data_IF_492570140959
#
_entry.id   IF_492570140959
#
_cell.length_a   1.000
_cell.length_b   1.000
_cell.length_c   1.000
_cell.angle_alpha   90.00
_cell.angle_beta   90.00
_cell.angle_gamma   90.00
#
_symmetry.space_group_name_H-M   'P 1'
#
loop_
_entity.id
_entity.type
_entity.pdbx_description
1 polymer ?
#
# COMPACT_ATOMS: atom_id res chain seq x y z
N UNK A 1 -11.37 -3.95 17.24
CA UNK A 1 -10.33 -3.29 16.84
C UNK A 1 -9.24 -3.77 16.85
N UNK A 2 -8.82 -4.91 16.22
CA UNK A 2 -7.45 -5.81 16.33
C UNK A 2 -6.45 -5.52 15.26
N UNK A 3 -7.03 -5.76 14.06
CA UNK A 3 -6.68 -6.17 12.74
C UNK A 3 -5.33 -4.45 12.65
N UNK A 4 -4.99 -3.79 13.36
CA UNK A 4 -4.34 -2.55 13.49
C UNK A 4 -2.45 -3.24 13.73
N UNK A 5 -3.06 -4.45 14.37
CA UNK A 5 -1.73 -5.06 15.44
C UNK A 5 -0.78 -5.30 14.65
N UNK A 6 -0.99 -5.86 13.10
CA UNK A 6 -0.13 -7.39 12.73
C UNK A 6 0.37 -6.71 12.35
N UNK A 7 0.57 -5.57 10.92
CA UNK A 7 1.69 -5.31 10.17
C UNK A 7 2.50 -4.84 10.94
N UNK A 8 2.19 -3.80 11.90
CA UNK A 8 3.21 -3.05 12.97
C UNK A 8 4.21 -4.41 14.14
N UNK A 9 3.43 -5.21 14.37
CA UNK A 9 4.04 -6.03 14.89
C UNK A 9 5.11 -6.95 14.55
N UNK A 10 4.80 -7.28 13.27
CA UNK A 10 5.76 -7.49 11.78
C UNK A 10 6.72 -6.45 12.05
N UNK A 11 6.52 -5.24 11.71
CA UNK A 11 7.32 -4.25 11.67
C UNK A 11 8.50 -4.59 12.75
N UNK A 12 8.16 -5.07 13.72
CA UNK A 12 8.92 -5.09 15.03
C UNK A 12 10.53 -6.03 14.83
N UNK A 13 10.03 -7.09 13.58
CA UNK A 13 10.80 -8.23 13.51
C UNK A 13 11.68 -7.88 12.33
N UNK A 14 11.36 -7.10 11.67
CA UNK A 14 11.77 -6.76 10.04
C UNK A 14 12.28 -5.31 9.74
N UNK A 15 13.40 -5.52 9.50
CA UNK A 15 14.24 -3.93 9.23
C UNK A 15 13.59 -3.62 7.72
N UNK A 16 13.83 -2.54 7.47
CA UNK A 16 13.82 -1.69 6.20
C UNK A 16 14.46 -2.29 5.31
N UNK A 17 15.61 -2.22 5.78
CA UNK A 17 16.49 -2.54 4.84
C UNK A 17 16.77 -4.16 4.05
N UNK A 18 16.45 -5.46 5.12
CA UNK A 18 15.39 -6.43 4.87
C UNK A 18 14.66 -6.70 3.62
N UNK A 19 13.42 -6.10 3.34
CA UNK A 19 12.92 -5.97 2.56
C UNK A 19 13.43 -5.33 1.39
N UNK A 20 13.26 -7.03 0.20
CA UNK A 20 13.30 -6.45 -1.14
C UNK A 20 12.26 -5.48 -1.80
N UNK A 21 13.18 -4.06 -1.89
CA UNK A 21 12.04 -3.45 -2.68
C UNK A 21 13.02 -2.00 -3.52
N UNK A 22 12.14 -1.45 -4.44
CA UNK A 22 12.91 -0.16 -5.03
C UNK A 22 11.85 0.87 -5.10
N UNK A 23 13.51 2.32 -4.86
CA UNK A 23 12.04 3.29 -5.21
C UNK A 23 11.73 3.67 -6.68
N UNK A 24 11.16 3.57 -7.43
CA UNK A 24 10.86 3.75 -8.95
C UNK A 24 10.77 5.07 -9.33
N UNK A 25 10.36 5.84 -8.90
CA UNK A 25 10.28 7.62 -9.16
C UNK A 25 9.45 8.22 -7.40
N UNK A 26 10.55 9.18 -7.49
CA UNK A 26 10.05 10.22 -6.61
C UNK A 26 9.96 12.09 -6.78
N UNK A 27 9.10 12.64 -6.80
CA UNK A 27 8.84 14.18 -6.83
C UNK A 27 8.31 14.47 -5.93
N UNK A 28 9.36 15.85 -5.02
CA UNK A 28 8.96 16.41 -3.87
C UNK A 28 9.20 18.18 -3.76
N UNK A 29 8.39 18.56 -4.61
CA UNK A 29 8.60 19.76 -5.14
C UNK A 29 8.32 20.83 -3.83
N UNK A 30 6.93 20.69 -2.54
CA UNK A 30 7.15 21.30 -1.72
C UNK A 30 7.68 21.25 -0.52
N UNK A 31 8.11 22.35 -0.13
CA UNK A 31 8.35 22.27 1.34
C UNK A 31 6.81 22.26 2.62
N UNK A 32 5.64 22.37 1.90
CA UNK A 32 4.50 22.64 2.74
C UNK A 32 4.10 20.94 2.84
N UNK A 33 4.44 20.85 4.18
CA UNK A 33 3.67 19.62 5.13
C UNK A 33 2.30 19.94 5.72
N UNK A 34 1.16 19.93 4.78
CA UNK A 34 0.17 19.71 5.15
C UNK A 34 -0.28 18.20 6.18
N UNK A 35 -1.45 18.84 7.10
CA UNK A 35 -1.70 17.89 8.08
C UNK A 35 -2.52 16.16 7.41
N UNK A 36 -2.23 15.34 7.42
CA UNK A 36 -3.53 14.06 6.60
C UNK A 36 -4.86 14.32 7.45
N UNK A 37 -5.83 14.06 6.25
CA UNK A 37 -7.24 13.95 6.09
C UNK A 37 -7.61 12.68 5.71
N UNK A 38 -7.67 11.93 6.87
CA UNK A 38 -8.85 11.10 6.41
C UNK A 38 -9.77 10.80 5.65
N UNK A 39 -10.70 12.00 5.29
CA UNK A 39 -12.10 11.98 4.84
C UNK A 39 -11.17 12.74 3.26
N UNK A 40 -10.38 13.41 3.14
CA UNK A 40 -9.96 13.48 2.00
C UNK A 40 -9.16 12.20 1.22
N UNK A 41 -8.39 11.62 2.09
CA UNK A 41 -7.61 10.03 2.25
C UNK A 41 -8.93 9.50 1.37
N UNK A 42 -10.05 9.12 1.80
CA UNK A 42 -10.59 8.34 1.49
C UNK A 42 -11.66 8.33 0.24
N UNK A 43 -11.80 9.90 0.10
CA UNK A 43 -11.90 10.73 -1.29
C UNK A 43 -11.10 10.30 -2.27
N UNK A 44 -9.81 10.17 -1.95
CA UNK A 44 -8.79 10.37 -3.12
C UNK A 44 -8.47 8.52 -3.36
N UNK A 45 -8.61 7.77 -2.80
CA UNK A 45 -8.78 6.63 -2.79
C UNK A 45 -9.74 5.92 -4.23
N UNK A 46 -11.05 6.71 -3.62
CA UNK A 46 -12.43 6.49 -4.43
C UNK A 46 -12.38 7.05 -5.54
N UNK A 47 -11.84 7.87 -5.92
CA UNK A 47 -11.77 8.97 -6.63
C UNK A 47 -10.52 7.54 -8.15
N UNK A 48 -9.49 7.37 -7.18
CA UNK A 48 -8.55 6.57 -8.27
C UNK A 48 -9.01 5.52 -8.69
N UNK A 49 -8.85 4.55 -7.65
CA UNK A 49 -9.74 3.04 -7.83
C UNK A 49 -10.90 3.39 -8.63
N UNK A 50 -11.66 4.52 -8.88
CA UNK A 50 -13.29 4.72 -10.00
C UNK A 50 -12.53 4.82 -11.09
N UNK A 51 -11.96 5.62 -11.22
CA UNK A 51 -10.80 6.26 -12.94
C UNK A 51 -10.54 5.43 -13.23
N UNK A 52 -9.53 4.33 -12.43
CA UNK A 52 -8.47 3.21 -12.84
C UNK A 52 -9.51 1.79 -13.29
N UNK A 53 -10.78 1.88 -13.21
CA UNK A 53 -11.36 0.87 -12.99
C UNK A 53 -13.01 1.14 -13.89
N UNK A 54 -12.77 2.35 -14.78
CA UNK A 54 -13.77 2.76 -15.59
C UNK A 54 -15.16 3.28 -15.03
N UNK A 55 -15.23 3.06 -14.21
CA UNK A 55 -16.43 3.44 -13.40
C UNK A 55 -16.69 5.43 -13.11
N UNK A 56 -18.03 5.59 -12.99
CA UNK A 56 -17.80 7.02 -12.96
C UNK A 56 -18.01 7.89 -11.19
N UNK A 57 -17.48 8.85 -11.34
CA UNK A 57 -17.03 9.20 -9.75
C UNK A 57 -17.23 10.92 -9.72
N UNK A 58 -17.82 10.76 -9.22
CA UNK A 58 -18.14 12.62 -9.14
C UNK A 58 -17.36 13.08 -7.54
N UNK A 59 -16.35 14.17 -7.56
CA UNK A 59 -16.02 15.26 -6.40
C UNK A 59 -16.97 16.06 -6.47
N UNK A 60 -17.28 16.03 -4.79
CA UNK A 60 -18.09 16.93 -4.02
C UNK A 60 -17.26 18.20 -4.28
N UNK A 61 -17.99 19.57 -3.93
CA UNK A 61 -17.39 21.07 -4.36
C UNK A 61 -16.35 21.25 -3.67
N UNK A 62 -16.09 20.49 -2.25
CA UNK A 62 -15.45 21.37 -1.34
C UNK A 62 -13.99 20.60 -1.55
N UNK A 63 -13.98 19.18 -2.60
CA UNK A 63 -12.66 18.42 -3.09
C UNK A 63 -12.60 19.10 -4.34
N UNK A 64 -13.39 19.40 -5.34
CA UNK A 64 -12.67 19.57 -6.45
C UNK A 64 -11.69 20.47 -6.89
N UNK A 65 -11.35 21.80 -5.99
CA UNK A 65 -10.12 22.26 -6.34
C UNK A 65 -8.75 21.02 -6.37
N UNK A 66 -8.84 19.97 -5.70
CA UNK A 66 -7.70 18.94 -5.57
C UNK A 66 -8.33 17.99 -6.92
N UNK A 67 -9.02 18.05 -7.93
CA UNK A 67 -9.19 17.43 -8.91
C UNK A 67 -7.61 17.36 -9.89
N UNK A 68 -7.13 18.54 -10.10
CA UNK A 68 -6.15 17.70 -11.11
C UNK A 68 -5.26 17.47 -10.54
N UNK A 69 -4.77 17.39 -8.94
CA UNK A 69 -3.65 16.59 -8.70
C UNK A 69 -4.31 15.33 -8.32
N UNK A 70 -5.32 15.01 -8.16
CA UNK A 70 -6.21 13.62 -8.08
C UNK A 70 -5.50 12.50 -9.17
N UNK A 71 -6.19 13.64 -10.67
CA UNK A 71 -5.89 12.91 -12.03
C UNK A 71 -4.46 13.05 -12.07
N UNK A 72 -3.52 13.41 -11.47
CA UNK A 72 -1.53 13.03 -11.72
C UNK A 72 -1.04 12.23 -11.30
N UNK A 73 -2.28 11.71 -9.96
CA UNK A 73 -2.17 10.54 -9.40
C UNK A 73 -2.52 9.19 -10.58
N UNK A 74 -3.51 9.35 -10.89
CA UNK A 74 -4.15 8.54 -11.98
C UNK A 74 -3.27 8.10 -13.42
N UNK A 75 -2.38 9.43 -13.84
CA UNK A 75 -1.38 9.25 -15.07
C UNK A 75 -0.44 8.99 -14.10
N UNK A 76 0.64 9.06 -13.25
CA UNK A 76 1.40 7.87 -12.83
C UNK A 76 1.17 6.67 -12.62
N UNK A 77 -0.05 6.25 -12.86
CA UNK A 77 -0.42 4.74 -12.53
C UNK A 77 -0.68 4.36 -13.73
N UNK A 78 -1.41 4.83 -14.52
CA UNK A 78 -1.19 4.97 -15.56
C UNK A 78 0.01 4.36 -16.34
N UNK A 79 0.89 5.13 -16.12
CA UNK A 79 2.17 5.04 -17.16
C UNK A 79 2.43 3.66 -16.65
N UNK A 80 2.40 3.31 -15.27
CA UNK A 80 3.49 2.35 -14.58
C UNK A 80 2.63 1.26 -15.14
N UNK A 81 0.98 1.04 -15.11
CA UNK A 81 0.44 -0.23 -15.20
C UNK A 81 0.38 -0.09 -16.64
N UNK A 82 0.26 0.88 -17.55
CA UNK A 82 0.43 0.86 -19.13
C UNK A 82 -0.80 0.22 -19.30
N UNK A 83 -0.63 -0.60 -20.58
CA UNK A 83 -2.67 -1.55 -21.10
C UNK A 83 -2.86 -2.71 -19.79
N UNK A 84 -2.23 -2.72 -19.07
CA UNK A 84 -2.92 -3.33 -17.90
C UNK A 84 -4.64 -3.12 -17.44
N UNK A 85 -5.44 -4.03 -17.62
CA UNK A 85 -6.35 -4.17 -16.70
C UNK A 85 -6.59 -4.37 -15.13
N UNK A 86 -7.22 -3.43 -14.69
CA UNK A 86 -7.19 -2.63 -13.46
C UNK A 86 -8.75 -3.45 -12.55
N UNK A 87 -8.59 -3.92 -11.66
CA UNK A 87 -9.82 -4.13 -10.79
C UNK A 87 -9.49 -3.81 -9.48
N UNK A 88 -10.89 -3.98 -8.79
CA UNK A 88 -10.76 -3.86 -7.23
C UNK A 88 -10.52 -5.07 -6.56
N UNK A 89 -8.87 -5.29 -5.96
CA UNK A 89 -8.82 -6.59 -5.34
C UNK A 89 -9.72 -7.28 -4.57
N UNK A 90 -9.77 -8.84 -4.58
CA UNK A 90 -10.60 -9.37 -3.33
C UNK A 90 -10.05 -9.50 -2.28
N UNK A 91 -10.80 -9.39 -0.71
CA UNK A 91 -10.35 -10.25 0.50
C UNK A 91 -9.66 -11.62 0.34
N UNK A 92 -8.58 -11.33 0.56
CA UNK A 92 -7.38 -12.86 0.58
C UNK A 92 -6.87 -13.46 2.03
N UNK A 93 -7.31 -14.61 2.62
CA UNK A 93 -6.94 -14.62 4.30
C UNK A 93 -6.00 -16.06 3.71
N UNK A 94 -4.98 -15.94 4.57
CA UNK A 94 -3.96 -17.10 4.63
C UNK A 94 -3.88 -16.85 5.87
N UNK A 95 -3.27 -18.31 6.49
CA UNK A 95 -3.15 -18.65 8.04
C UNK A 95 -1.55 -19.46 7.58
N UNK A 96 -0.34 -18.70 8.51
CA UNK A 96 1.03 -18.49 8.58
C UNK A 96 1.05 -19.00 10.08
N UNK A 97 1.60 -20.18 10.00
CA UNK A 97 2.00 -20.61 11.73
C UNK A 97 0.87 -20.43 12.53
N UNK A 98 -0.09 -20.86 12.30
CA UNK A 98 -1.61 -20.09 13.17
C UNK A 98 -2.00 -19.11 13.11
N UNK A 99 -1.03 -17.99 12.41
CA UNK A 99 -1.66 -16.85 12.13
C UNK A 99 -2.52 -16.67 11.44
N UNK A 100 -3.52 -16.09 11.30
CA UNK A 100 -5.00 -15.76 10.03
C UNK A 100 -4.36 -13.99 9.61
N UNK A 101 -3.49 -14.43 8.61
CA UNK A 101 -3.07 -13.12 7.88
C UNK A 101 -4.02 -12.76 7.22
N UNK A 102 -4.92 -11.37 6.57
CA UNK A 102 -6.38 -11.27 6.16
C UNK A 102 -6.21 -9.63 5.57
N UNK A 103 -5.85 -9.83 4.39
CA UNK A 103 -5.72 -8.37 3.12
C UNK A 103 -6.70 -7.93 2.02
N UNK A 104 -6.77 -6.80 1.90
CA UNK A 104 -7.54 -6.48 0.90
C UNK A 104 -6.63 -4.92 0.61
N UNK A 105 -6.06 -5.25 -0.59
CA UNK A 105 -5.20 -4.34 -1.27
C UNK A 105 -6.51 -3.46 -2.06
N UNK A 106 -6.12 -1.97 -2.46
CA UNK A 106 -6.74 -1.07 -3.30
C UNK A 106 -6.93 -1.55 -4.52
N UNK A 107 -6.14 -2.01 -5.34
CA UNK A 107 -6.45 -2.66 -6.48
C UNK A 107 -5.47 -3.41 -7.02
N UNK A 108 -5.54 -4.31 -7.94
CA UNK A 108 -5.62 -5.39 -8.49
C UNK A 108 -4.72 -5.04 -10.08
N UNK A 109 -4.25 -6.07 -10.98
CA UNK A 109 -3.92 -6.12 -12.22
C UNK A 109 -3.04 -7.36 -12.51
N UNK A 110 -3.06 -7.62 -13.54
CA UNK A 110 -2.63 -9.21 -13.83
C UNK A 110 -0.98 -9.18 -13.42
N UNK A 111 -0.13 -7.91 -13.74
CA UNK A 111 1.07 -7.97 -13.09
C UNK A 111 1.51 -7.35 -11.86
N UNK A 112 0.36 -6.28 -11.00
CA UNK A 112 0.74 -5.88 -10.11
C UNK A 112 -0.10 -5.57 -9.16
N UNK A 113 -0.18 -5.96 -7.67
CA UNK A 113 -1.40 -5.26 -6.93
C UNK A 113 -0.60 -3.89 -6.39
N UNK A 114 -1.98 -2.65 -6.54
CA UNK A 114 -1.74 -1.58 -6.26
C UNK A 114 -2.19 -1.09 -4.69
N UNK A 115 -1.28 -0.26 -3.82
CA UNK A 115 -1.41 0.27 -2.61
C UNK A 115 -1.33 1.58 -2.65
N UNK A 116 -2.66 2.47 -2.19
CA UNK A 116 -2.50 3.67 -2.04
C UNK A 116 -2.13 4.47 -1.11
N UNK A 117 -1.46 5.63 -0.21
CA UNK A 117 -1.74 6.27 0.25
C UNK A 117 -1.69 7.72 0.19
N UNK A 118 -2.60 8.52 0.94
CA UNK A 118 -2.42 9.65 1.06
C UNK A 118 -1.69 10.72 1.86
N UNK A 119 -0.33 10.28 1.31
CA UNK A 119 0.91 10.83 2.40
C UNK A 119 1.83 10.41 1.35
N UNK A 120 2.98 11.34 1.41
CA UNK A 120 4.38 11.44 0.36
C UNK A 120 5.45 10.26 1.69
N UNK A 121 5.58 10.27 2.88
CA UNK A 121 5.99 9.52 3.74
C UNK A 121 5.68 8.59 4.11
N UNK A 122 6.48 6.97 3.73
CA UNK A 122 6.52 5.90 3.91
C UNK A 122 6.89 5.66 5.33
N UNK A 123 5.86 5.17 5.80
CA UNK A 123 5.50 4.72 7.18
C UNK A 123 6.10 2.99 7.19
N UNK A 124 6.33 2.60 7.97
CA UNK A 124 6.98 1.10 7.75
C UNK A 124 5.45 0.13 8.23
N UNK A 125 4.53 0.48 8.70
CA UNK A 125 3.85 -0.29 8.22
C UNK A 125 3.16 -0.24 7.02
N UNK A 126 3.52 0.34 6.05
CA UNK A 126 2.93 0.93 4.85
C UNK A 126 3.77 -0.17 3.89
N UNK A 127 5.09 -0.48 4.23
CA UNK A 127 6.29 -1.27 3.68
C UNK A 127 5.62 -2.67 3.58
N UNK A 128 5.53 -3.20 5.56
CA UNK A 128 4.86 -4.37 5.89
C UNK A 128 3.41 -4.66 5.37
N UNK A 129 2.77 -3.13 5.11
CA UNK A 129 1.27 -4.10 4.37
C UNK A 129 1.62 -4.46 3.09
N UNK A 130 2.36 -3.90 1.90
CA UNK A 130 3.23 -4.33 0.66
C UNK A 130 3.98 -5.58 0.88
N UNK A 131 4.46 -6.19 1.74
CA UNK A 131 5.25 -7.40 1.92
C UNK A 131 3.99 -8.09 2.18
N UNK A 132 2.70 -8.16 3.03
CA UNK A 132 1.63 -8.77 3.42
C UNK A 132 1.41 -8.88 2.13
N UNK A 133 1.00 -8.27 0.85
CA UNK A 133 0.21 -8.29 -0.31
C UNK A 133 0.84 -9.08 -1.34
N UNK A 134 2.66 -8.39 -1.23
CA UNK A 134 3.12 -9.85 -2.42
C UNK A 134 2.88 -10.62 -1.86
N UNK A 135 2.92 -11.59 -0.88
CA UNK A 135 2.79 -12.95 -0.16
C UNK A 135 1.73 -13.72 -0.58
N UNK A 136 0.10 -12.66 -0.04
CA UNK A 136 -1.21 -12.98 -0.13
C UNK A 136 -1.44 -13.35 -1.54
N UNK A 137 -1.43 -12.25 -2.68
CA UNK A 137 -1.55 -12.07 -3.89
C UNK A 137 -0.25 -12.69 -5.04
N UNK A 138 0.40 -12.93 -4.26
CA UNK A 138 1.52 -13.54 -5.51
C UNK A 138 2.42 -12.82 -6.30
N UNK A 139 2.39 -11.18 -6.14
CA UNK A 139 2.67 -10.21 -7.18
C UNK A 139 3.33 -9.07 -6.46
N UNK A 140 4.17 -8.53 -7.30
CA UNK A 140 4.83 -7.36 -7.30
C UNK A 140 3.62 -6.36 -6.56
N UNK A 141 4.05 -5.65 -5.35
CA UNK A 141 3.35 -4.52 -5.15
C UNK A 141 3.37 -3.01 -5.38
N UNK A 142 3.14 -2.15 -5.92
CA UNK A 142 3.09 -1.19 -6.32
C UNK A 142 2.63 -0.30 -5.32
N UNK A 143 3.14 0.41 -4.47
CA UNK A 143 2.92 1.74 -3.38
C UNK A 143 2.91 2.78 -3.74
N UNK A 144 1.80 3.41 -4.11
CA UNK A 144 1.85 4.74 -4.25
C UNK A 144 1.85 5.78 -3.22
N UNK A 145 2.39 6.32 -2.92
CA UNK A 145 2.46 7.66 -1.65
C UNK A 145 2.34 8.75 -2.11
N UNK A 146 1.31 9.61 -2.31
CA UNK A 146 1.03 10.32 -2.86
C UNK A 146 0.58 11.90 -1.92
N UNK A 147 0.67 12.83 -1.22
CA UNK A 147 0.47 14.02 -0.52
C UNK A 147 -0.92 14.35 -1.88
N UNK A 148 -1.91 14.74 -1.85
CA UNK A 148 -3.30 15.38 -2.28
C UNK A 148 -3.04 16.38 -2.43
N UNK A 149 -2.18 17.51 -1.60
CA UNK A 149 -2.12 19.04 -1.11
C UNK A 149 -1.21 19.65 -2.21
N UNK A 150 -0.51 18.70 -2.32
CA UNK A 150 1.06 19.34 -3.16
C UNK A 150 1.24 18.68 -4.22
N UNK A 151 1.02 17.49 -4.53
CA UNK A 151 1.29 16.53 -5.55
C UNK A 151 2.51 15.85 -5.59
N UNK A 152 2.97 15.84 -4.74
CA UNK A 152 4.39 15.24 -4.16
C UNK A 152 3.88 13.53 -4.12
N UNK A 153 5.10 12.98 -4.49
CA UNK A 153 4.56 11.69 -4.76
C UNK A 153 6.16 10.98 -4.46
N UNK A 154 5.73 9.22 -4.20
CA UNK A 154 6.53 8.31 -4.24
C UNK A 154 6.35 7.09 -4.76
N UNK A 155 6.66 6.92 -6.00
CA UNK A 155 6.07 5.50 -6.34
C UNK A 155 7.59 4.51 -6.01
N UNK A 156 6.94 3.41 -5.23
CA UNK A 156 7.73 2.25 -4.74
C UNK A 156 7.09 0.86 -5.26
N UNK A 157 8.37 -0.08 -5.38
CA UNK A 157 7.61 -1.57 -6.01
C UNK A 157 8.36 -1.97 -4.80
N UNK A 158 7.45 -3.74 -4.58
CA UNK A 158 8.02 -4.56 -3.36
C UNK A 158 7.54 -5.71 -4.32
N UNK A 159 8.85 -6.34 -4.34
CA UNK A 159 8.72 -7.57 -4.94
C UNK A 159 8.29 -8.86 -4.59
N UNK A 160 7.97 -9.49 -5.18
CA UNK A 160 7.40 -10.79 -4.85
C UNK A 160 8.29 -11.45 -5.73
N UNK A 161 9.04 -12.31 -4.18
CA UNK A 161 10.23 -13.56 -4.40
C UNK A 161 10.31 -14.31 -3.16
N UNK A 162 10.96 -15.26 -2.94
CA UNK A 162 11.27 -16.13 -2.18
C UNK A 162 11.88 -15.26 -0.85
N UNK A 163 12.81 -14.51 -0.93
CA UNK A 163 13.42 -13.87 0.08
C UNK A 163 12.35 -12.50 1.09
N UNK A 164 11.99 -12.19 0.50
CA UNK A 164 10.51 -11.53 0.73
C UNK A 164 9.53 -12.06 1.92
N UNK A 165 9.05 -13.15 0.93
CA UNK A 165 8.05 -14.41 1.82
C UNK A 165 8.88 -14.80 2.88
N UNK A 166 10.04 -15.52 2.78
CA UNK A 166 10.91 -15.70 4.13
C UNK A 166 10.52 -14.97 5.17
N UNK A 167 11.28 -13.82 5.02
CA UNK A 167 11.06 -12.92 6.21
C UNK A 167 10.12 -12.92 6.48
N UNK A 168 8.60 -12.64 5.90
CA UNK A 168 7.09 -12.77 6.16
C UNK A 168 7.01 -13.80 7.26
N UNK A 169 7.36 -14.99 6.84
CA UNK A 169 7.31 -16.14 7.45
C UNK A 169 8.09 -16.23 8.68
N UNK A 170 9.51 -15.89 8.56
CA UNK A 170 10.45 -16.41 9.96
C UNK A 170 9.88 -14.86 11.13
N UNK A 171 9.05 -13.59 10.48
CA UNK A 171 8.71 -12.69 11.36
C UNK A 171 7.82 -13.19 12.53
N UNK A 172 6.61 -13.86 11.46
CA UNK A 172 5.33 -14.66 12.09
C UNK A 172 5.26 -15.40 13.00
N UNK A 173 6.67 -16.44 12.60
CA UNK A 173 7.19 -17.74 13.49
C UNK A 173 7.87 -17.26 14.53
N UNK A 174 8.49 -16.24 14.88
CA UNK A 174 9.11 -15.18 16.18
C UNK A 174 8.45 -14.86 16.65
N UNK A 175 6.87 -14.01 15.93
CA UNK A 175 6.23 -13.61 17.10
C UNK A 175 4.96 -14.25 17.40
N UNK A 176 4.85 -15.44 16.76
CA UNK A 176 4.08 -16.53 17.50
C UNK A 176 4.70 -17.46 18.87
N UNK A 177 6.30 -17.49 18.56
CA UNK A 177 7.12 -18.07 19.60
C UNK A 177 7.32 -17.15 20.77
N UNK A 178 7.52 -15.90 20.94
CA UNK A 178 7.40 -14.96 21.66
C UNK A 178 6.15 -14.84 22.23
N UNK A 179 4.90 -14.61 21.56
CA UNK A 179 3.96 -15.01 22.83
C UNK A 179 3.36 -16.12 23.42
N UNK A 180 4.16 -17.07 22.76
CA UNK A 180 4.38 -18.73 23.87
C UNK A 180 4.70 -18.85 25.03
N UNK A 181 5.98 -17.83 24.89
CA UNK A 181 7.14 -17.66 25.77
C UNK A 181 7.07 -16.85 26.97
N UNK A 182 5.66 -16.19 27.02
CA UNK A 182 5.21 -14.87 27.64
C UNK A 182 5.91 -13.78 27.93
N UNK A 183 6.56 -13.70 26.66
CA UNK A 183 7.25 -11.90 26.29
C UNK A 183 6.33 -11.59 25.23
N UNK A 184 5.55 -11.06 25.96
CA UNK A 184 4.54 -9.98 25.43
C UNK A 184 3.86 -9.18 26.83
#
# INVERSE_FOLDING_TARGET
MLESSLKRRIGDYIRYSDVNYEIMRADHESVLKLPSNDKLGQVFHSFVQSTLTGKRFSLSTWVKPLEGKMVKAVEILKEELRDSQVEVCNTLTEIIHGVRVTGQADLCSDDYVIELKSKEEMKKEDLMQALIYTFLYRKDVILLMFNIYTADYCLVKVFHDDGNSALLMDAIKQMESDRNCGRM
#
